data_IF_276133165439
#
_entry.id   IF_276133165439
#
_cell.length_a   1.000
_cell.length_b   1.000
_cell.length_c   1.000
_cell.angle_alpha   90.00
_cell.angle_beta   90.00
_cell.angle_gamma   90.00
#
_symmetry.space_group_name_H-M   'P 1'
#
loop_
_entity.id
_entity.type
_entity.pdbx_description
1 polymer ?
#
# COMPACT_ATOMS: atom_id res chain seq x y z
N UNK A 1 -44.59 -35.35 1.35
CA UNK A 1 -43.59 -36.15 2.11
C UNK A 1 -42.31 -35.50 1.67
N UNK A 2 -41.88 -35.00 0.82
CA UNK A 2 -40.77 -34.19 0.53
C UNK A 2 -40.21 -33.01 1.52
N UNK A 3 -41.18 -32.50 1.53
CA UNK A 3 -41.21 -30.87 1.94
C UNK A 3 -40.69 -31.46 3.41
N UNK A 4 -41.53 -31.83 4.15
CA UNK A 4 -41.49 -32.84 5.97
C UNK A 4 -40.25 -33.52 6.13
N UNK A 5 -39.51 -34.22 5.46
CA UNK A 5 -38.48 -34.64 5.26
C UNK A 5 -37.20 -33.44 4.75
N UNK A 6 -37.03 -32.44 4.34
CA UNK A 6 -36.18 -31.56 3.90
C UNK A 6 -36.07 -30.70 4.72
N UNK A 7 -36.96 -30.83 5.87
CA UNK A 7 -37.39 -29.45 7.06
C UNK A 7 -36.97 -30.31 8.75
N UNK A 8 -36.95 -31.95 7.86
CA UNK A 8 -36.17 -32.48 9.41
C UNK A 8 -34.74 -32.84 9.55
N UNK A 9 -34.18 -33.04 7.95
CA UNK A 9 -33.07 -32.95 7.14
C UNK A 9 -32.11 -31.43 7.81
N UNK A 10 -32.72 -30.17 7.54
CA UNK A 10 -32.31 -28.70 7.66
C UNK A 10 -32.06 -28.87 9.55
N UNK A 11 -33.06 -29.02 10.57
CA UNK A 11 -33.16 -29.15 11.34
C UNK A 11 -32.23 -30.19 12.09
N UNK A 12 -31.93 -31.21 11.75
CA UNK A 12 -30.31 -32.36 12.10
C UNK A 12 -29.38 -31.43 11.77
N UNK A 13 -29.29 -31.23 10.71
CA UNK A 13 -27.76 -30.16 10.09
C UNK A 13 -27.28 -28.91 11.04
N UNK A 14 -28.79 -28.27 11.09
CA UNK A 14 -28.10 -27.07 12.15
C UNK A 14 -28.10 -27.35 14.04
N UNK A 15 -28.38 -28.30 14.21
CA UNK A 15 -28.03 -29.03 15.81
C UNK A 15 -27.21 -29.38 15.60
N UNK A 16 -26.55 -30.44 14.34
CA UNK A 16 -25.45 -30.74 14.20
C UNK A 16 -23.94 -29.32 14.18
N UNK A 17 -24.33 -28.63 13.41
CA UNK A 17 -23.27 -27.48 12.67
C UNK A 17 -23.35 -26.90 14.37
N UNK A 18 -24.58 -26.39 15.39
CA UNK A 18 -24.49 -26.11 16.61
C UNK A 18 -23.70 -26.61 17.74
N UNK A 19 -23.85 -27.87 17.89
CA UNK A 19 -22.92 -28.78 18.54
C UNK A 19 -21.75 -28.96 18.62
N UNK A 20 -21.19 -29.03 17.08
CA UNK A 20 -19.84 -28.86 16.35
C UNK A 20 -18.91 -27.49 16.61
N UNK A 21 -19.81 -26.70 16.79
CA UNK A 21 -19.70 -25.22 17.20
C UNK A 21 -19.28 -25.20 18.36
N UNK A 22 -20.19 -25.55 19.36
CA UNK A 22 -19.45 -25.26 20.69
C UNK A 22 -18.65 -26.25 20.83
N UNK A 23 -18.45 -27.35 20.71
CA UNK A 23 -17.30 -28.45 20.87
C UNK A 23 -15.92 -27.97 20.10
N UNK A 24 -15.65 -27.64 19.31
CA UNK A 24 -14.63 -26.63 18.20
C UNK A 24 -14.34 -24.95 19.31
N UNK A 25 -13.38 -25.27 20.07
CA UNK A 25 -13.12 -23.83 20.35
C UNK A 25 -12.47 -22.82 19.15
N UNK A 26 -13.07 -21.49 18.33
CA UNK A 26 -12.64 -21.12 17.27
C UNK A 26 -11.11 -20.35 17.65
N UNK A 27 -10.02 -21.30 17.00
CA UNK A 27 -8.90 -21.06 17.02
C UNK A 27 -8.70 -19.96 15.93
N UNK A 28 -8.56 -18.77 17.62
CA UNK A 28 -7.57 -17.31 17.32
C UNK A 28 -6.55 -17.56 16.99
N UNK A 29 -6.69 -17.08 14.78
CA UNK A 29 -4.77 -17.56 14.52
C UNK A 29 -3.89 -16.22 15.81
N UNK A 30 -2.86 -16.85 16.20
CA UNK A 30 -1.87 -15.58 16.45
C UNK A 30 -1.94 -14.42 15.60
N UNK A 31 -1.93 -14.17 14.24
CA UNK A 31 -2.49 -13.01 13.74
C UNK A 31 -3.66 -12.07 13.77
N UNK A 32 -4.74 -13.16 14.24
CA UNK A 32 -5.80 -12.56 15.03
C UNK A 32 -6.20 -12.04 16.03
N UNK A 33 -5.03 -12.38 17.13
CA UNK A 33 -5.01 -11.92 18.38
C UNK A 33 -3.59 -10.82 17.79
N UNK A 34 -3.02 -10.73 17.14
CA UNK A 34 -2.02 -9.50 17.06
C UNK A 34 -3.15 -8.22 16.18
N UNK A 35 -3.38 -8.32 14.99
CA UNK A 35 -5.04 -7.78 14.79
C UNK A 35 -5.72 -7.24 15.98
N UNK A 36 -6.17 -7.80 16.90
CA UNK A 36 -7.26 -7.16 17.62
C UNK A 36 -6.38 -6.57 18.67
N UNK A 37 -5.45 -7.34 19.33
CA UNK A 37 -4.51 -6.37 20.05
C UNK A 37 -3.89 -4.74 19.40
N UNK A 38 -3.48 -4.71 18.41
CA UNK A 38 -3.19 -3.59 17.35
C UNK A 38 -4.59 -2.42 17.48
N UNK A 39 -5.78 -3.07 17.06
CA UNK A 39 -6.92 -2.44 17.50
C UNK A 39 -7.62 -1.66 18.41
N UNK A 40 -7.02 -2.57 19.45
CA UNK A 40 -7.83 -1.79 20.75
C UNK A 40 -6.27 -0.55 21.89
N UNK A 41 -5.27 -1.25 20.91
CA UNK A 41 -3.84 -0.53 21.55
C UNK A 41 -3.99 0.95 21.86
N UNK A 42 -3.66 1.42 22.84
CA UNK A 42 -3.87 3.16 23.20
C UNK A 42 -3.13 3.70 22.15
N UNK A 43 -4.17 4.66 21.46
CA UNK A 43 -3.41 6.25 20.78
C UNK A 43 -2.50 6.54 21.94
N UNK A 44 -1.04 6.46 21.72
CA UNK A 44 0.01 7.22 22.34
C UNK A 44 0.38 6.41 23.59
N UNK A 45 1.33 5.53 23.53
CA UNK A 45 1.86 4.32 24.70
C UNK A 45 2.99 5.70 25.52
N UNK A 46 2.71 5.75 26.59
CA UNK A 46 3.31 6.47 27.82
C UNK A 46 4.45 5.52 27.96
N UNK A 47 5.82 5.61 27.15
CA UNK A 47 6.85 4.74 27.74
C UNK A 47 7.65 5.75 29.14
N UNK A 48 7.54 5.38 30.03
CA UNK A 48 8.63 5.38 31.33
C UNK A 48 9.41 4.67 31.72
N UNK A 49 10.59 5.29 32.82
CA UNK A 49 11.55 4.65 32.88
C UNK A 49 12.32 3.62 31.74
N UNK A 50 13.82 3.15 32.50
CA UNK A 50 14.22 2.41 31.54
C UNK A 50 14.02 1.04 30.55
N UNK A 51 12.59 0.64 31.46
CA UNK A 51 11.62 -0.48 30.85
C UNK A 51 10.76 0.07 29.92
N UNK A 52 10.32 1.39 29.62
CA UNK A 52 9.94 2.19 28.39
C UNK A 52 10.67 2.39 27.59
N UNK A 53 11.89 2.85 27.43
CA UNK A 53 12.55 3.25 26.98
C UNK A 53 13.27 2.00 25.82
N UNK A 54 13.54 1.02 26.69
CA UNK A 54 13.66 -0.35 25.99
C UNK A 54 12.59 -0.71 24.75
N UNK A 55 11.07 -0.78 25.63
CA UNK A 55 9.73 -0.87 24.62
C UNK A 55 9.66 0.01 23.39
N UNK A 56 9.91 1.31 23.88
CA UNK A 56 10.35 2.33 22.91
C UNK A 56 10.96 1.93 21.95
N UNK A 57 12.20 1.64 21.84
CA UNK A 57 13.18 1.13 20.78
C UNK A 57 12.80 -0.14 20.17
N UNK A 58 12.49 -0.90 20.71
CA UNK A 58 11.29 -2.33 20.23
C UNK A 58 10.82 -1.41 19.23
N UNK A 59 9.65 -1.17 19.70
CA UNK A 59 8.60 -0.88 18.81
C UNK A 59 9.00 0.16 17.44
N UNK A 60 9.82 0.93 17.95
CA UNK A 60 10.63 1.55 16.67
C UNK A 60 11.40 0.73 15.72
N UNK A 61 12.08 -0.32 16.55
CA UNK A 61 12.73 -1.51 15.68
C UNK A 61 11.81 -1.92 14.44
N UNK A 62 10.35 -2.66 15.42
CA UNK A 62 9.61 -3.14 14.58
C UNK A 62 8.67 -2.52 13.87
N UNK A 63 8.72 -1.29 13.90
CA UNK A 63 7.94 0.10 12.67
C UNK A 63 9.12 -0.07 11.70
N UNK A 64 10.40 -0.47 11.59
CA UNK A 64 11.34 0.39 10.80
C UNK A 64 11.30 -0.77 10.40
N UNK A 65 11.38 -2.11 10.74
CA UNK A 65 11.26 -3.65 9.95
C UNK A 65 10.41 -3.94 9.11
N UNK A 66 9.13 -3.44 9.91
CA UNK A 66 7.80 -3.56 8.94
C UNK A 66 7.28 -2.59 7.50
N UNK A 67 8.52 -1.51 7.81
CA UNK A 67 8.35 -0.53 6.94
C UNK A 67 9.28 -0.88 5.31
N UNK A 68 10.48 -1.31 6.25
CA UNK A 68 11.51 -2.19 5.18
C UNK A 68 10.40 -3.54 4.71
N UNK A 69 10.09 -4.03 4.87
CA UNK A 69 8.90 -5.34 4.37
C UNK A 69 8.17 -4.72 3.78
N UNK A 70 7.74 -3.34 3.58
CA UNK A 70 6.46 -2.98 2.77
C UNK A 70 6.79 -1.70 1.44
N UNK A 71 8.25 -2.69 0.96
CA UNK A 71 8.75 -1.86 -0.30
C UNK A 71 8.11 -2.06 -1.35
N UNK A 72 7.48 -1.38 -2.10
CA UNK A 72 6.35 -1.44 -3.51
C UNK A 72 7.37 -2.36 -4.04
N UNK A 73 6.65 -3.24 -4.97
CA UNK A 73 7.18 -4.50 -6.23
C UNK A 73 8.26 -5.00 -5.81
N UNK A 74 8.18 -5.68 -4.67
CA UNK A 74 9.45 -6.45 -4.09
C UNK A 74 11.10 -5.57 -3.95
N UNK A 75 10.88 -4.18 -4.49
CA UNK A 75 12.22 -3.53 -3.75
C UNK A 75 12.97 -3.47 -5.19
N UNK A 76 12.16 -3.84 -6.47
CA UNK A 76 12.88 -3.79 -8.00
C UNK A 76 12.72 -1.65 -8.66
N UNK A 77 13.86 -1.73 -8.66
CA UNK A 77 14.51 0.04 -9.45
C UNK A 77 14.22 -0.61 -10.83
N UNK A 78 13.67 -0.93 -11.47
CA UNK A 78 13.48 -1.70 -13.18
C UNK A 78 12.14 -0.70 -13.10
N UNK A 79 12.50 1.00 -13.70
CA UNK A 79 11.58 1.99 -13.60
C UNK A 79 10.62 1.82 -15.00
N UNK A 80 10.62 0.29 -15.96
CA UNK A 80 9.41 0.41 -16.30
C UNK A 80 8.29 -0.47 -15.97
N UNK A 81 8.97 -1.47 -15.52
CA UNK A 81 8.03 -2.35 -14.19
C UNK A 81 7.14 -1.38 -12.98
N UNK A 82 7.75 -0.06 -12.86
CA UNK A 82 7.33 0.62 -12.16
C UNK A 82 6.34 1.72 -12.67
N UNK A 83 6.89 2.16 -13.49
CA UNK A 83 5.93 2.93 -14.90
C UNK A 83 5.31 2.23 -15.28
N UNK A 84 4.95 0.42 -15.49
CA UNK A 84 3.51 -0.41 -15.83
C UNK A 84 2.24 -0.31 -14.52
N UNK A 85 3.27 -1.04 -13.43
CA UNK A 85 2.68 -1.08 -12.33
C UNK A 85 1.43 0.27 -11.76
N UNK A 86 2.06 1.28 -11.64
CA UNK A 86 1.43 2.82 -11.21
C UNK A 86 1.09 3.82 -11.90
N UNK A 87 2.59 4.51 -12.18
CA UNK A 87 2.74 5.56 -12.96
C UNK A 87 1.87 5.80 -14.48
N UNK A 88 1.85 4.47 -15.12
CA UNK A 88 1.17 4.17 -16.67
C UNK A 88 -0.67 4.50 -16.32
N UNK A 89 -0.80 4.16 -15.10
CA UNK A 89 -2.41 4.67 -14.73
C UNK A 89 -2.62 6.38 -15.28
N UNK A 90 -2.27 7.10 -14.81
CA UNK A 90 -2.02 8.21 -15.44
C UNK A 90 -1.48 8.88 -16.50
N UNK A 91 -0.05 7.96 -16.61
CA UNK A 91 0.69 9.19 -17.72
C UNK A 91 0.53 8.00 -18.76
N UNK A 92 -0.05 7.21 -18.90
CA UNK A 92 -0.76 6.61 -20.34
C UNK A 92 -1.79 7.20 -21.24
N UNK A 93 -2.71 7.78 -20.29
CA UNK A 93 -4.29 7.88 -20.68
C UNK A 93 -4.04 9.58 -20.51
N UNK A 94 -3.28 10.47 -19.73
CA UNK A 94 -3.44 11.84 -19.33
C UNK A 94 -4.64 12.18 -18.49
N UNK A 95 -4.90 10.73 -17.76
CA UNK A 95 -5.77 11.07 -16.38
C UNK A 95 -5.24 12.37 -15.27
N UNK A 96 -6.50 12.54 -14.96
CA UNK A 96 -5.88 14.23 -14.20
C UNK A 96 -5.43 14.94 -14.19
N UNK A 97 -4.93 15.54 -15.32
CA UNK A 97 -3.79 15.90 -16.52
C UNK A 97 -2.54 16.13 -16.42
N UNK A 98 -2.23 14.76 -16.18
CA UNK A 98 -1.14 14.40 -16.18
C UNK A 98 -0.28 13.84 -17.60
N UNK A 99 0.65 14.77 -18.22
CA UNK A 99 1.36 14.47 -18.96
C UNK A 99 1.62 13.32 -19.77
N UNK A 100 1.22 13.08 -21.14
CA UNK A 100 1.67 11.61 -21.60
C UNK A 100 2.86 11.80 -21.63
N UNK A 101 3.40 10.67 -22.47
CA UNK A 101 5.08 10.43 -22.83
C UNK A 101 5.14 10.71 -24.32
N UNK A 102 4.51 11.97 -24.51
CA UNK A 102 4.43 12.52 -26.05
C UNK A 102 5.47 13.79 -25.55
N UNK A 103 6.38 13.96 -26.15
CA UNK A 103 7.71 14.89 -26.42
C UNK A 103 6.97 16.73 -26.49
N UNK A 104 6.02 16.97 -26.69
CA UNK A 104 4.72 18.44 -26.74
C UNK A 104 4.62 18.54 -25.60
N UNK A 105 4.02 17.78 -24.77
CA UNK A 105 3.32 17.89 -23.03
C UNK A 105 4.84 17.99 -22.45
N UNK A 106 5.84 17.59 -22.72
CA UNK A 106 6.97 18.08 -21.81
C UNK A 106 7.99 18.64 -21.80
N UNK A 107 7.88 19.06 -22.91
CA UNK A 107 9.00 20.80 -23.35
C UNK A 107 8.64 21.92 -22.42
N UNK A 108 8.24 22.49 -21.88
CA UNK A 108 8.12 22.72 -20.93
C UNK A 108 8.46 22.79 -19.26
N UNK A 109 8.58 21.12 -19.32
CA UNK A 109 9.21 20.52 -18.15
C UNK A 109 10.91 20.05 -17.86
N UNK A 110 11.54 19.75 -19.53
CA UNK A 110 12.51 19.21 -19.50
C UNK A 110 13.37 19.99 -18.87
N UNK A 111 13.13 21.12 -19.33
CA UNK A 111 14.24 22.38 -19.19
C UNK A 111 14.44 23.05 -17.52
N UNK A 112 13.50 22.20 -16.61
CA UNK A 112 13.40 22.25 -15.13
C UNK A 112 14.78 21.76 -15.09
N UNK A 113 15.26 20.48 -15.59
CA UNK A 113 16.15 19.18 -15.14
C UNK A 113 15.62 18.38 -14.49
N UNK A 114 16.33 17.42 -14.52
CA UNK A 114 15.90 15.71 -14.13
C UNK A 114 15.83 16.37 -12.27
N UNK A 115 16.53 16.62 -11.62
CA UNK A 115 16.37 16.35 -10.54
C UNK A 115 15.14 17.30 -10.07
N UNK A 116 14.50 18.44 -10.58
CA UNK A 116 13.19 19.09 -10.37
C UNK A 116 11.89 18.39 -10.84
N UNK A 117 12.55 17.65 -11.65
CA UNK A 117 11.33 16.63 -12.22
C UNK A 117 11.05 15.30 -11.08
N UNK A 118 12.56 14.46 -10.34
CA UNK A 118 12.54 13.68 -9.98
C UNK A 118 12.06 14.22 -8.15
N UNK A 119 12.31 15.13 -7.81
CA UNK A 119 11.65 16.18 -6.75
C UNK A 119 9.80 15.89 -7.15
N UNK A 120 9.58 16.72 -7.97
CA UNK A 120 8.31 16.58 -8.31
C UNK A 120 7.47 15.59 -7.85
N UNK A 121 7.89 14.63 -8.26
CA UNK A 121 7.45 13.14 -8.15
C UNK A 121 7.42 12.78 -7.01
N UNK A 122 8.46 12.67 -6.22
CA UNK A 122 8.49 12.13 -5.06
C UNK A 122 7.87 12.86 -4.13
N UNK A 123 7.53 14.38 -4.13
CA UNK A 123 7.42 14.98 -3.10
C UNK A 123 5.60 15.03 -4.03
N UNK A 124 5.18 15.10 -4.59
CA UNK A 124 4.33 15.47 -5.03
C UNK A 124 3.70 16.91 -5.85
N UNK A 125 3.37 17.44 -6.99
CA UNK A 125 3.54 18.62 -7.58
C UNK A 125 2.10 19.04 -7.85
N UNK A 126 1.81 19.99 -7.95
CA UNK A 126 0.29 21.03 -7.99
C UNK A 126 0.85 22.01 -9.31
N UNK A 127 0.38 21.34 -10.59
CA UNK A 127 0.52 21.91 -11.42
C UNK A 127 -0.91 22.90 -12.09
N UNK A 128 -0.49 23.57 -13.23
CA UNK A 128 -1.44 24.14 -13.93
C UNK A 128 -2.56 23.40 -15.02
N UNK A 129 -2.19 22.22 -14.93
CA UNK A 129 -3.12 21.54 -15.45
C UNK A 129 -3.58 20.32 -14.93
N UNK A 130 -3.33 20.22 -13.32
CA UNK A 130 -3.70 18.77 -12.50
C UNK A 130 -2.74 18.87 -11.20
N UNK A 131 -2.97 17.58 -10.44
CA UNK A 131 -2.18 17.25 -9.68
C UNK A 131 -1.35 16.36 -9.39
N UNK A 132 -0.29 15.81 -9.49
CA UNK A 132 0.47 14.81 -9.33
C UNK A 132 0.72 14.36 -7.75
N UNK A 133 0.47 13.47 -6.94
CA UNK A 133 0.42 12.86 -5.77
C UNK A 133 1.64 12.67 -5.96
N UNK A 134 2.05 12.66 -4.64
CA UNK A 134 3.68 12.34 -3.65
C UNK A 134 3.85 10.73 -4.43
N UNK A 135 5.02 10.29 -4.95
CA UNK A 135 5.15 8.97 -5.31
C UNK A 135 3.84 8.18 -5.84
N UNK A 136 3.52 9.13 -6.89
CA UNK A 136 2.33 8.26 -7.47
C UNK A 136 1.19 7.88 -6.51
N UNK A 137 0.99 8.29 -5.70
CA UNK A 137 -0.26 7.62 -4.62
C UNK A 137 0.22 6.67 -3.80
N UNK A 138 1.58 5.97 -3.47
CA UNK A 138 2.28 5.12 -3.09
C UNK A 138 2.78 5.17 -1.95
N UNK A 139 3.10 5.75 -0.85
CA UNK A 139 3.74 6.04 -0.01
C UNK A 139 4.93 4.69 0.89
N UNK A 140 4.52 3.20 -0.37
CA UNK A 140 5.92 2.86 -0.10
C UNK A 140 6.45 2.12 -1.27
N UNK A 141 6.90 2.98 -2.17
CA UNK A 141 7.85 3.08 -2.97
C UNK A 141 8.57 4.23 -2.51
N UNK A 142 10.13 3.82 -2.62
CA UNK A 142 11.25 4.19 -2.16
C UNK A 142 11.67 5.80 -2.97
N UNK A 143 12.54 6.50 -2.67
CA UNK A 143 13.25 7.76 -3.82
C UNK A 143 13.82 7.18 -4.73
N UNK A 144 14.61 5.63 -4.74
CA UNK A 144 15.25 5.19 -5.89
C UNK A 144 14.34 4.74 -7.07
N UNK A 145 13.00 4.21 -6.31
CA UNK A 145 12.30 3.71 -7.21
C UNK A 145 11.41 5.07 -8.01
N UNK A 146 10.98 5.84 -7.29
CA UNK A 146 10.70 7.19 -8.30
C UNK A 146 11.25 7.87 -9.14
N UNK A 147 12.59 7.86 -8.85
CA UNK A 147 13.98 8.34 -9.92
C UNK A 147 13.53 7.53 -10.72
N UNK A 148 13.88 6.42 -10.82
CA UNK A 148 13.84 4.79 -12.08
C UNK A 148 13.05 5.14 -12.90
N UNK A 149 11.77 4.86 -12.35
CA UNK A 149 10.54 5.30 -12.62
C UNK A 149 10.53 6.56 -13.27
N UNK A 150 10.95 7.77 -13.11
CA UNK A 150 11.18 8.94 -13.70
C UNK A 150 12.19 8.87 -15.09
N UNK A 151 12.97 8.96 -14.78
CA UNK A 151 14.28 8.41 -15.87
C UNK A 151 13.97 7.52 -16.92
N UNK A 152 13.06 6.07 -16.59
CA UNK A 152 12.25 5.29 -17.49
C UNK A 152 11.10 6.34 -18.65
N UNK A 153 10.93 7.24 -17.78
CA UNK A 153 9.71 8.03 -18.50
C UNK A 153 10.41 8.95 -19.63
N UNK A 154 11.34 9.61 -19.42
CA UNK A 154 12.35 10.45 -19.82
C UNK A 154 12.85 9.92 -21.06
N UNK A 155 13.23 8.92 -20.69
CA UNK A 155 13.84 8.38 -22.10
C UNK A 155 12.99 7.30 -23.16
N UNK A 156 11.73 7.29 -23.12
CA UNK A 156 10.84 6.90 -23.89
C UNK A 156 9.68 7.89 -23.83
N UNK A 157 10.19 9.49 -23.91
CA UNK A 157 9.01 10.24 -24.88
C UNK A 157 9.09 9.92 -26.24
N UNK A 158 7.70 10.02 -26.57
CA UNK A 158 7.85 10.05 -28.47
C UNK A 158 7.73 11.01 -28.93
#
# INVERSE_FOLDING_TARGET
>A
MVIGFLVLLCIGLIVFASRLHGVLPPEVTPQARQAQAHRIAPVGAVYAGSTGAAAQQAAKAAAEAAARGQVAYGGTTDGKVIYDSLCGGCHTSGAGGAPKLEQPMWSTRLPQGKDVLHKHAIEGFTGSTGIMPARGGNPALTDEQVIAAVDWMLDNLK
#
